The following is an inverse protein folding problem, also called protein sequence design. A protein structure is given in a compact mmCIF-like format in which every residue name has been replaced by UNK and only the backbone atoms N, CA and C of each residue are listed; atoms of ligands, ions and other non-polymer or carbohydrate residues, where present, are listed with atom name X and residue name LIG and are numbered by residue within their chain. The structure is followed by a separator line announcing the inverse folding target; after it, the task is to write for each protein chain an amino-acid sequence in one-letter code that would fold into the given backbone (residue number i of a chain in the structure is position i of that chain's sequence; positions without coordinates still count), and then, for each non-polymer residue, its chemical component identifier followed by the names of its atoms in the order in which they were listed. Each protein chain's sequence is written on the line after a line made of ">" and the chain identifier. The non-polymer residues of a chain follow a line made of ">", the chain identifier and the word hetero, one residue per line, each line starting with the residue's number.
data_IF_229304337177
#
_entry.id   IF_229304337177
#
_cell.length_a   1.000
_cell.length_b   1.000
_cell.length_c   1.000
_cell.angle_alpha   90.00
_cell.angle_beta   90.00
_cell.angle_gamma   90.00
#
_symmetry.space_group_name_H-M   'P 1'
#
loop_
_entity.id
_entity.type
_entity.pdbx_description
1 polymer ?
#
# COMPACT_ATOMS: atom_id res chain seq x y z
N UNK A 1 29.94 17.52 4.53
CA UNK A 1 29.38 16.05 5.39
C UNK A 1 28.39 16.46 6.61
N UNK A 2 27.08 16.85 5.84
CA UNK A 2 25.83 17.33 6.68
C UNK A 2 25.33 16.27 6.92
N UNK A 3 25.37 16.39 9.01
CA UNK A 3 24.56 15.09 9.00
C UNK A 3 23.08 14.58 8.27
N UNK A 4 22.66 13.38 8.20
CA UNK A 4 21.71 13.30 8.23
C UNK A 4 20.32 13.14 9.02
N UNK A 5 19.72 14.08 8.81
CA UNK A 5 18.54 14.69 9.84
C UNK A 5 17.18 13.74 9.57
N UNK A 6 17.32 12.87 10.74
CA UNK A 6 16.50 11.17 10.88
C UNK A 6 14.61 12.09 11.09
N UNK A 7 14.21 12.05 10.17
CA UNK A 7 12.99 12.85 10.57
C UNK A 7 11.93 11.67 11.44
N UNK A 8 11.33 12.58 12.31
CA UNK A 8 10.04 12.28 12.86
C UNK A 8 9.36 10.97 12.06
N UNK A 9 9.19 9.97 13.08
CA UNK A 9 7.71 8.76 12.61
C UNK A 9 6.28 9.75 12.13
N UNK A 10 5.92 10.09 11.63
CA UNK A 10 4.61 10.16 10.34
C UNK A 10 3.18 9.50 11.27
N UNK A 11 2.76 10.07 12.27
CA UNK A 11 1.72 9.83 12.89
C UNK A 11 0.34 9.81 11.85
N UNK A 12 0.25 10.58 11.10
CA UNK A 12 -0.76 10.87 10.11
C UNK A 12 -1.89 9.33 9.86
N UNK A 13 -1.25 8.27 10.16
CA UNK A 13 -1.69 7.48 9.65
C UNK A 13 -2.40 5.58 10.55
N UNK A 14 -3.22 6.24 11.42
CA UNK A 14 -3.57 5.73 12.59
C UNK A 14 -4.07 4.40 12.22
N UNK A 15 -4.50 4.22 11.13
CA UNK A 15 -5.40 3.01 10.39
C UNK A 15 -4.43 2.08 10.11
N UNK A 16 -2.90 2.16 9.35
CA UNK A 16 -2.60 0.85 9.30
C UNK A 16 -1.39 0.32 10.43
N UNK A 17 -1.59 1.18 11.59
CA UNK A 17 -1.10 0.38 12.53
C UNK A 17 -1.97 -0.28 13.60
N UNK A 18 -3.25 -0.18 13.66
CA UNK A 18 -4.49 -1.10 14.05
C UNK A 18 -4.67 -2.17 13.16
N UNK A 19 -4.57 -2.59 12.59
CA UNK A 19 -4.50 -3.72 11.44
C UNK A 19 -3.12 -4.09 11.51
N UNK A 20 -1.87 -4.30 11.76
CA UNK A 20 -0.82 -4.80 11.95
C UNK A 20 -0.85 -5.43 13.75
N UNK A 21 -2.09 -5.45 14.30
CA UNK A 21 -1.84 -6.17 15.45
C UNK A 21 -2.96 -6.98 15.77
N UNK A 22 -3.38 -7.85 15.20
CA UNK A 22 -4.06 -9.24 15.09
C UNK A 22 -3.27 -10.45 15.53
N UNK A 23 -2.65 -10.47 16.84
CA UNK A 23 -1.32 -11.51 16.99
C UNK A 23 -1.46 -12.79 16.64
N UNK A 24 -0.94 -13.14 16.98
CA UNK A 24 -0.55 -14.49 16.00
C UNK A 24 -1.66 -16.00 16.48
N UNK A 25 -2.31 -15.99 15.23
CA UNK A 25 -2.85 -17.49 16.39
C UNK A 25 -1.99 -18.92 16.08
N UNK A 26 -1.90 -19.57 16.75
CA UNK A 26 -1.11 -20.76 16.74
C UNK A 26 -1.02 -21.54 15.12
N UNK A 27 -0.26 -22.43 14.85
CA UNK A 27 -0.20 -23.05 13.72
C UNK A 27 -1.81 -23.86 13.69
N UNK A 28 -2.67 -24.40 12.69
CA UNK A 28 -3.76 -25.48 12.43
C UNK A 28 -2.68 -25.73 12.06
N UNK A 29 -2.72 -27.25 11.93
CA UNK A 29 -2.36 -28.22 11.19
C UNK A 29 -3.03 -28.68 10.09
N UNK A 30 -1.68 -29.18 9.20
CA UNK A 30 -2.35 -28.99 7.97
C UNK A 30 -4.08 -29.68 7.44
N UNK A 31 -4.52 -29.28 6.21
CA UNK A 31 -5.51 -30.29 6.03
C UNK A 31 -5.18 -31.12 4.94
N UNK A 32 -3.94 -32.05 5.03
CA UNK A 32 -4.26 -32.78 3.32
C UNK A 32 -4.72 -34.03 3.56
N UNK A 33 -5.39 -34.38 4.96
CA UNK A 33 -6.31 -35.51 5.13
C UNK A 33 -7.76 -35.68 4.21
N UNK A 34 -8.49 -34.58 4.40
CA UNK A 34 -9.61 -34.12 4.35
C UNK A 34 -10.12 -34.57 3.29
N UNK A 35 -9.45 -34.58 1.97
CA UNK A 35 -10.01 -34.54 0.80
C UNK A 35 -9.51 -36.38 -0.20
N UNK A 36 -8.68 -36.58 1.07
CA UNK A 36 -8.77 -38.18 0.33
C UNK A 36 -9.88 -39.28 1.16
N UNK A 37 -10.08 -38.81 2.23
CA UNK A 37 -11.49 -39.33 2.95
C UNK A 37 -13.12 -39.68 2.29
N UNK A 38 -12.94 -38.12 1.52
CA UNK A 38 -14.18 -37.77 1.20
C UNK A 38 -14.16 -38.97 -0.16
N UNK A 39 -13.14 -38.96 -0.90
CA UNK A 39 -13.24 -40.14 -2.50
C UNK A 39 -13.30 -41.33 -2.05
N UNK A 40 -13.37 -41.56 -0.63
CA UNK A 40 -12.73 -43.16 -0.26
C UNK A 40 -14.26 -43.56 0.49
N UNK A 41 -15.54 -42.70 0.59
CA UNK A 41 -16.96 -43.13 0.97
C UNK A 41 -16.57 -43.06 3.12
N UNK A 42 -15.46 -42.81 3.40
CA UNK A 42 -16.08 -43.20 4.87
C UNK A 42 -16.45 -41.42 5.09
N UNK A 43 -17.55 -41.94 5.76
CA UNK A 43 -18.25 -41.03 6.49
C UNK A 43 -17.71 -40.63 8.14
N UNK A 44 -18.21 -39.26 8.56
CA UNK A 44 -17.24 -39.52 9.90
C UNK A 44 -18.11 -39.55 11.28
N UNK A 45 -17.77 -40.77 11.78
CA UNK A 45 -18.18 -41.61 12.80
C UNK A 45 -18.47 -40.68 14.25
N UNK A 46 -19.56 -40.97 14.92
CA UNK A 46 -20.71 -40.21 15.45
C UNK A 46 -19.89 -39.87 16.89
N UNK A 47 -18.87 -39.00 17.48
CA UNK A 47 -18.33 -39.25 18.96
C UNK A 47 -19.51 -38.78 20.27
N UNK A 48 -19.71 -39.58 20.89
CA UNK A 48 -20.50 -39.55 22.04
C UNK A 48 -20.16 -38.58 23.05
N UNK A 49 -20.85 -37.84 23.60
CA UNK A 49 -20.76 -36.68 24.60
C UNK A 49 -21.10 -36.97 26.20
N UNK A 50 -19.86 -36.32 26.64
CA UNK A 50 -19.30 -37.11 27.80
C UNK A 50 -20.62 -35.42 29.09
N UNK A 51 -21.07 -36.19 29.98
CA UNK A 51 -21.54 -36.01 30.88
C UNK A 51 -21.24 -35.08 31.97
N UNK A 52 -21.37 -34.25 33.12
CA UNK A 52 -21.43 -33.98 34.18
C UNK A 52 -19.48 -34.13 34.91
N UNK A 53 -19.36 -32.69 35.90
CA UNK A 53 -19.25 -32.64 37.11
C UNK A 53 -19.97 -31.72 37.58
N UNK A 54 -20.70 -31.37 38.67
CA UNK A 54 -20.29 -30.45 39.14
C UNK A 54 -19.55 -30.27 41.16
N UNK A 55 -19.75 -28.62 41.21
CA UNK A 55 -19.38 -28.18 43.05
C UNK A 55 -17.93 -28.03 42.94
N UNK A 56 -17.54 -27.46 44.09
CA UNK A 56 -17.91 -26.61 44.77
C UNK A 56 -17.96 -24.87 44.59
N UNK A 57 -18.62 -23.91 45.33
CA UNK A 57 -18.70 -22.96 45.94
C UNK A 57 -17.08 -22.40 46.81
N UNK A 58 -16.49 -21.69 46.09
CA UNK A 58 -15.88 -21.10 47.26
C UNK A 58 -16.08 -19.55 47.56
N UNK A 59 -16.30 -19.12 48.63
CA UNK A 59 -16.71 -17.73 49.36
C UNK A 59 -15.24 -16.31 49.18
N UNK A 60 -15.89 -15.68 49.10
CA UNK A 60 -15.45 -14.04 49.41
C UNK A 60 -13.40 -13.84 48.68
N UNK A 61 -13.66 -12.82 48.51
CA UNK A 61 -12.40 -11.66 47.98
C UNK A 61 -13.19 -10.64 47.49
N UNK A 62 -14.17 -9.33 48.12
CA UNK A 62 -14.46 -8.04 47.81
C UNK A 62 -13.40 -7.62 47.04
N UNK A 63 -14.41 -7.36 45.28
CA UNK A 63 -13.76 -6.60 44.92
C UNK A 63 -13.94 -4.99 45.18
N UNK A 64 -13.23 -3.96 45.10
CA UNK A 64 -13.54 -2.60 45.81
C UNK A 64 -13.90 -2.59 44.06
N UNK A 65 -15.09 -1.30 44.48
CA UNK A 65 -15.76 -0.73 43.22
C UNK A 65 -14.86 0.19 42.31
N UNK A 66 -14.44 -0.52 41.16
CA UNK A 66 -13.45 -0.17 40.54
C UNK A 66 -14.35 1.26 40.03
N UNK A 67 -13.73 2.36 39.85
CA UNK A 67 -14.87 3.62 39.46
C UNK A 67 -14.98 3.18 38.11
N UNK A 68 -16.11 3.26 36.78
CA UNK A 68 -16.40 3.28 35.62
C UNK A 68 -15.77 4.10 35.02
N UNK A 69 -14.49 3.51 34.12
CA UNK A 69 -13.59 4.09 33.01
C UNK A 69 -14.85 5.11 32.50
N UNK A 70 -14.78 6.61 32.25
CA UNK A 70 -15.62 7.22 31.37
C UNK A 70 -15.38 6.86 29.52
N UNK A 71 -16.56 6.47 29.88
CA UNK A 71 -16.31 5.53 28.21
C UNK A 71 -16.28 7.10 26.85
N UNK A 72 -15.02 7.06 26.59
CA UNK A 72 -14.46 7.80 25.92
C UNK A 72 -15.28 7.25 24.22
N UNK A 73 -15.54 8.89 23.87
CA UNK A 73 -16.63 8.70 22.99
C UNK A 73 -15.63 8.12 21.72
N UNK A 74 -16.69 7.12 21.24
CA UNK A 74 -16.45 6.42 19.93
C UNK A 74 -15.45 7.50 19.14
N UNK A 75 -14.46 7.72 18.39
CA UNK A 75 -13.84 8.29 17.67
C UNK A 75 -14.55 7.88 16.43
N UNK A 76 -15.72 8.98 15.54
CA UNK A 76 -15.37 8.71 14.09
C UNK A 76 -15.19 7.91 13.64
N UNK A 77 -15.64 6.86 13.31
CA UNK A 77 -14.76 5.45 11.99
C UNK A 77 -14.56 6.33 10.67
N UNK A 78 -13.60 6.84 10.28
CA UNK A 78 -12.78 7.18 9.41
C UNK A 78 -13.61 5.99 8.15
N UNK A 79 -14.20 6.40 6.88
CA UNK A 79 -14.81 5.41 5.83
C UNK A 79 -14.09 6.49 4.93
N UNK A 80 -13.12 5.43 4.07
CA UNK A 80 -12.24 5.86 2.88
C UNK A 80 -13.46 5.69 1.82
N UNK A 81 -13.33 7.02 0.54
CA UNK A 81 -14.06 7.07 -0.09
C UNK A 81 -13.59 6.06 -1.12
N UNK A 82 -14.56 4.87 -1.80
CA UNK A 82 -14.46 4.50 -3.43
C UNK A 82 -14.64 4.78 -4.05
N UNK A 83 -13.71 4.60 -4.86
CA UNK A 83 -13.92 5.28 -6.90
C UNK A 83 -15.17 4.64 -7.28
N UNK A 84 -16.09 6.03 -7.69
CA UNK A 84 -17.22 5.80 -8.92
C UNK A 84 -16.89 4.95 -9.88
N UNK A 85 -17.34 3.42 -10.22
CA UNK A 85 -17.71 3.52 -11.96
C UNK A 85 -18.07 4.33 -12.89
N UNK A 86 -19.13 5.09 -12.94
CA UNK A 86 -19.41 6.71 -13.68
C UNK A 86 -18.62 8.28 -13.05
N UNK A 87 -17.45 8.05 -12.77
CA UNK A 87 -16.58 8.95 -12.88
C UNK A 87 -15.53 8.79 -12.00
N UNK A 88 -14.63 10.13 -12.64
CA UNK A 88 -13.39 10.19 -12.19
C UNK A 88 -13.46 10.85 -10.31
N UNK A 89 -12.55 9.56 -9.74
CA UNK A 89 -12.08 10.17 -8.16
C UNK A 89 -10.75 11.24 -8.34
N UNK A 90 -11.08 12.66 -8.03
CA UNK A 90 -10.16 13.06 -7.88
C UNK A 90 -9.41 13.09 -6.37
N UNK A 91 -7.95 12.82 -6.64
CA UNK A 91 -7.57 13.49 -5.09
C UNK A 91 -6.51 14.40 -4.88
N UNK A 92 -7.22 15.36 -4.06
CA UNK A 92 -6.92 16.70 -3.26
C UNK A 92 -5.89 16.48 -2.35
N UNK A 93 -5.26 17.60 -1.61
CA UNK A 93 -4.58 17.56 -0.82
C UNK A 93 -5.84 17.58 0.95
N UNK A 94 -6.72 17.63 0.51
CA UNK A 94 -7.76 17.66 1.15
C UNK A 94 -8.31 16.64 1.26
N UNK A 95 -8.39 15.33 0.26
CA UNK A 95 -9.05 14.76 0.28
C UNK A 95 -7.91 13.45 -0.65
N UNK A 96 -7.11 13.23 0.19
CA UNK A 96 -6.00 12.72 -0.59
C UNK A 96 -6.18 11.21 -0.91
N UNK A 97 -7.02 10.11 -0.22
CA UNK A 97 -6.84 8.76 -0.07
C UNK A 97 -8.43 8.56 -0.84
N UNK A 98 -7.91 7.12 -1.80
CA UNK A 98 -9.19 6.63 -1.85
C UNK A 98 -8.36 4.47 -1.77
N UNK A 99 -9.85 4.36 -0.73
CA UNK A 99 -9.76 2.56 -0.95
C UNK A 99 -10.42 2.05 -2.50
N UNK A 100 -9.47 1.13 -3.24
CA UNK A 100 -9.89 0.33 -4.14
C UNK A 100 -11.00 -0.84 -3.69
N UNK A 101 -12.17 -1.19 -3.99
CA UNK A 101 -12.28 -2.24 -3.68
C UNK A 101 -11.60 -3.95 -4.15
N UNK A 102 -11.93 -4.73 -3.74
CA UNK A 102 -11.47 -5.92 -3.71
C UNK A 102 -11.53 -6.47 -5.27
N UNK A 103 -12.46 -5.91 -6.02
CA UNK A 103 -12.47 -6.36 -7.57
C UNK A 103 -11.38 -5.44 -8.19
N UNK A 104 -11.31 -4.36 -7.75
CA UNK A 104 -10.75 -3.36 -8.68
C UNK A 104 -9.41 -3.67 -8.39
N UNK A 105 -9.10 -4.16 -6.67
CA UNK A 105 -7.23 -4.81 -6.65
C UNK A 105 -7.20 -6.12 -7.06
N UNK A 106 -7.91 -6.73 -7.55
CA UNK A 106 -7.70 -8.60 -7.74
C UNK A 106 -7.89 -8.87 -9.09
N UNK A 107 -8.55 -8.05 -9.85
CA UNK A 107 -8.27 -8.62 -11.64
C UNK A 107 -7.66 -7.32 -12.28
N UNK A 108 -7.04 -8.06 -12.96
CA UNK A 108 -5.96 -7.50 -14.53
C UNK A 108 -4.90 -6.61 -13.93
N UNK A 109 -4.68 -5.35 -14.28
CA UNK A 109 -4.09 -4.37 -14.40
C UNK A 109 -4.34 -3.20 -13.49
N UNK A 110 -3.76 -2.43 -12.40
CA UNK A 110 -3.65 -0.98 -12.40
C UNK A 110 -2.71 -0.37 -13.26
N UNK A 111 -3.30 0.44 -14.31
CA UNK A 111 -2.52 1.25 -14.90
C UNK A 111 -2.16 2.77 -14.40
N UNK A 112 -1.14 3.18 -14.21
CA UNK A 112 -0.90 4.96 -13.52
C UNK A 112 0.00 5.18 -15.18
N UNK A 113 -0.89 6.31 -15.42
CA UNK A 113 0.05 7.14 -16.46
C UNK A 113 0.15 8.78 -16.03
N UNK A 114 1.49 9.36 -16.31
CA UNK A 114 1.68 10.43 -15.95
C UNK A 114 1.13 11.73 -17.47
N UNK A 115 0.30 12.45 -17.28
CA UNK A 115 -0.38 13.17 -18.25
C UNK A 115 0.63 14.72 -18.17
N UNK A 116 1.65 15.15 -18.50
CA UNK A 116 2.33 16.18 -18.26
C UNK A 116 2.83 16.96 -19.97
N UNK A 117 3.34 17.79 -19.91
CA UNK A 117 3.71 18.26 -20.90
C UNK A 117 5.29 17.70 -21.34
N UNK A 118 5.32 17.50 -22.54
CA UNK A 118 6.79 17.09 -23.43
C UNK A 118 8.25 17.29 -21.93
N UNK A 119 8.94 16.26 -22.01
CA UNK A 119 10.01 16.62 -21.20
C UNK A 119 10.23 16.93 -19.70
N UNK A 120 8.60 17.77 -19.01
CA UNK A 120 8.86 17.91 -18.01
C UNK A 120 8.80 17.06 -16.68
N UNK A 121 8.79 15.34 -16.70
CA UNK A 121 9.55 15.01 -15.74
C UNK A 121 8.79 13.37 -16.21
N UNK A 122 10.12 12.33 -15.31
CA UNK A 122 10.50 10.93 -15.47
C UNK A 122 9.42 10.40 -14.32
N UNK A 123 8.61 9.60 -15.23
CA UNK A 123 7.94 8.50 -13.69
C UNK A 123 8.80 7.49 -13.22
N UNK A 124 8.64 6.91 -11.93
CA UNK A 124 8.73 5.97 -11.77
C UNK A 124 8.22 5.46 -9.98
N UNK A 125 8.77 4.15 -9.72
CA UNK A 125 8.22 3.40 -8.37
C UNK A 125 9.18 2.48 -7.73
N UNK A 126 9.49 3.13 -6.54
CA UNK A 126 9.65 2.23 -5.48
C UNK A 126 8.60 1.37 -4.81
N UNK A 127 9.51 0.29 -4.74
CA UNK A 127 8.68 -0.74 -3.83
C UNK A 127 8.92 -1.77 -2.95
N UNK A 128 7.90 -2.40 -1.96
CA UNK A 128 8.42 -3.51 -0.95
C UNK A 128 7.31 -4.88 -1.41
N UNK A 129 7.87 -5.96 -1.56
CA UNK A 129 7.38 -6.74 -1.92
C UNK A 129 7.24 -7.61 -0.36
N UNK A 130 6.10 -8.23 -0.37
CA UNK A 130 5.39 -9.45 1.10
C UNK A 130 6.88 -10.19 1.58
N UNK A 131 7.91 -10.17 0.79
CA UNK A 131 8.75 -11.39 1.39
C UNK A 131 9.82 -10.42 1.91
N UNK A 132 9.67 -8.79 1.85
CA UNK A 132 10.40 -7.93 2.59
C UNK A 132 11.82 -7.56 1.22
N UNK A 133 11.32 -7.77 0.09
CA UNK A 133 12.82 -7.42 -0.71
C UNK A 133 11.99 -5.92 -1.31
N UNK A 134 12.70 -5.06 -0.99
CA UNK A 134 12.24 -3.48 -1.84
C UNK A 134 12.89 -3.37 -3.21
N UNK A 135 12.83 -2.65 -4.23
CA UNK A 135 13.26 -2.76 -5.41
C UNK A 135 12.42 -1.23 -6.16
N UNK A 136 13.09 -0.63 -7.02
CA UNK A 136 12.92 0.58 -7.68
C UNK A 136 12.83 0.13 -9.37
N UNK A 137 11.40 0.62 -10.20
CA UNK A 137 11.33 0.70 -11.29
C UNK A 137 11.13 1.88 -11.76
N UNK A 138 12.67 2.57 -12.39
CA UNK A 138 13.03 3.77 -13.01
C UNK A 138 13.35 4.10 -14.77
N UNK A 139 13.21 5.22 -14.99
CA UNK A 139 13.62 5.57 -16.82
C UNK A 139 14.88 5.45 -17.01
N UNK A 140 15.38 4.06 -17.38
CA UNK A 140 16.54 4.37 -17.68
C UNK A 140 17.66 2.87 -17.18
N UNK A 141 16.95 2.96 -15.48
CA UNK A 141 17.26 1.97 -14.92
C UNK A 141 17.22 0.49 -15.05
N UNK A 142 17.96 -0.57 -14.85
CA UNK A 142 18.07 -2.00 -14.75
C UNK A 142 17.19 -2.41 -13.62
N UNK A 143 16.25 -3.39 -13.74
CA UNK A 143 15.28 -3.57 -14.77
C UNK A 143 14.74 -3.13 -14.88
N UNK A 144 14.03 -2.63 -16.30
CA UNK A 144 12.53 -2.04 -16.54
C UNK A 144 11.49 -2.69 -16.28
N UNK A 145 11.37 -4.04 -15.72
CA UNK A 145 10.10 -4.79 -15.30
C UNK A 145 11.01 -5.40 -13.90
N UNK A 146 10.23 -4.98 -13.07
CA UNK A 146 9.89 -6.11 -11.79
C UNK A 146 8.93 -6.48 -11.50
N UNK A 147 8.83 -7.98 -11.62
CA UNK A 147 7.00 -7.98 -11.22
C UNK A 147 7.26 -7.95 -9.68
N UNK A 148 5.81 -7.07 -9.24
CA UNK A 148 4.87 -7.15 -10.24
C UNK A 148 4.40 -5.50 -10.82
N UNK A 149 5.47 -4.96 -11.04
CA UNK A 149 5.53 -3.95 -11.77
C UNK A 149 6.21 -3.68 -13.11
N UNK A 150 5.81 -3.20 -14.15
CA UNK A 150 6.12 -2.86 -15.61
C UNK A 150 6.19 -1.22 -15.57
N UNK A 151 7.15 -0.72 -16.00
CA UNK A 151 7.59 0.36 -16.42
C UNK A 151 7.41 0.40 -17.97
N UNK A 152 6.69 1.34 -18.66
CA UNK A 152 6.36 1.25 -20.35
C UNK A 152 6.78 2.91 -20.49
N UNK A 153 7.66 2.91 -21.33
CA UNK A 153 7.81 4.42 -22.31
C UNK A 153 7.57 4.34 -23.33
N UNK A 154 6.45 4.90 -23.90
CA UNK A 154 5.64 5.11 -25.28
C UNK A 154 5.61 6.85 -26.04
N UNK A 155 6.82 6.96 -26.35
CA UNK A 155 7.91 8.36 -26.82
C UNK A 155 7.23 9.18 -25.13
N UNK A 156 6.98 10.12 -25.15
CA UNK A 156 6.43 11.04 -23.81
C UNK A 156 5.66 10.67 -23.07
N UNK A 157 5.56 9.39 -23.16
CA UNK A 157 3.61 8.73 -22.09
C UNK A 157 4.61 7.96 -21.54
N UNK A 158 4.83 8.10 -20.36
CA UNK A 158 5.12 7.15 -19.69
C UNK A 158 4.15 6.54 -18.25
N UNK A 159 4.05 4.84 -17.88
CA UNK A 159 3.04 4.09 -17.72
C UNK A 159 3.63 3.35 -16.67
N UNK A 160 3.01 2.85 -15.41
CA UNK A 160 3.32 2.23 -14.55
C UNK A 160 2.35 1.54 -14.58
N UNK A 161 2.48 -0.17 -15.12
CA UNK A 161 1.43 -0.82 -15.27
C UNK A 161 1.62 -2.12 -13.56
N UNK A 162 0.83 -2.26 -12.26
CA UNK A 162 0.80 -2.82 -11.81
C UNK A 162 -0.06 -4.30 -12.06
N UNK A 163 0.36 -5.52 -11.89
CA UNK A 163 -0.13 -7.03 -12.24
C UNK A 163 -1.12 -7.10 -10.97
N UNK A 164 -1.91 -6.83 -11.56
CA UNK A 164 -3.78 -7.41 -9.58
C UNK A 164 -4.07 -8.58 -9.21
N UNK A 165 -3.50 -9.33 -10.45
CA UNK A 165 -3.31 -10.88 -10.11
C UNK A 165 -2.15 -11.56 -9.01
N UNK A 166 -0.61 -10.64 -9.27
CA UNK A 166 -0.06 -10.52 -8.08
C UNK A 166 -0.28 -9.60 -7.23
N UNK A 167 -1.28 -8.77 -6.86
CA UNK A 167 -1.46 -7.96 -5.53
C UNK A 167 -1.01 -8.34 -4.36
N UNK A 168 -1.28 -9.92 -3.81
CA UNK A 168 -0.95 -10.03 -2.73
C UNK A 168 1.09 -10.24 -2.68
N UNK A 169 1.52 -9.88 -3.48
CA UNK A 169 2.98 -10.13 -3.27
C UNK A 169 3.40 -8.46 -3.11
N UNK A 170 2.58 -7.59 -3.72
CA UNK A 170 3.25 -5.87 -3.27
C UNK A 170 2.59 -5.55 -1.23
N UNK A 171 3.45 -5.29 -0.93
CA UNK A 171 3.04 -4.76 0.18
C UNK A 171 2.77 -2.83 0.32
N UNK A 172 3.47 -2.47 -0.15
CA UNK A 172 3.88 -1.06 -0.39
C UNK A 172 4.50 -0.73 -1.46
N UNK A 173 3.76 0.61 -2.38
CA UNK A 173 4.81 1.50 -3.39
C UNK A 173 4.62 2.99 -3.07
N UNK A 174 5.57 3.18 -3.87
CA UNK A 174 5.57 4.93 -3.74
C UNK A 174 5.64 5.34 -5.32
N UNK A 175 4.88 6.48 -6.17
CA UNK A 175 5.17 7.04 -7.62
C UNK A 175 5.83 7.89 -7.46
N UNK A 176 7.16 8.61 -8.10
CA UNK A 176 7.18 9.69 -7.99
C UNK A 176 7.58 10.29 -9.21
N UNK A 177 7.42 11.26 -9.49
CA UNK A 177 8.08 11.82 -10.99
C UNK A 177 9.35 13.10 -10.48
N UNK A 178 10.41 12.81 -11.68
CA UNK A 178 11.54 13.63 -11.45
C UNK A 178 11.69 14.61 -12.74
N UNK A 179 12.12 15.91 -11.89
CA UNK A 179 12.17 16.60 -13.23
C UNK A 179 13.87 17.48 -12.91
N UNK A 180 14.80 17.71 -13.92
CA UNK A 180 16.09 17.67 -13.55
C UNK A 180 16.07 19.35 -13.92
N UNK A 181 14.68 19.84 -13.95
CA UNK A 181 14.81 21.31 -14.78
C UNK A 181 13.87 21.88 -13.58
N UNK A 182 13.99 23.23 -13.53
CA UNK A 182 13.06 23.82 -12.65
C UNK A 182 12.00 24.73 -12.98
N UNK A 183 10.93 23.61 -13.61
CA UNK A 183 10.07 23.64 -14.52
C UNK A 183 8.61 23.72 -13.15
N UNK A 184 7.75 24.30 -13.54
CA UNK A 184 6.42 24.20 -13.09
C UNK A 184 5.67 22.55 -12.67
N UNK A 185 5.62 22.04 -11.76
CA UNK A 185 4.83 20.75 -11.48
C UNK A 185 3.51 20.81 -12.23
N UNK A 186 3.22 20.64 -13.65
CA UNK A 186 2.01 20.87 -13.85
C UNK A 186 1.22 19.80 -14.59
N UNK A 187 0.31 19.28 -14.19
CA UNK A 187 -0.41 18.05 -15.12
C UNK A 187 -1.46 17.16 -14.47
N UNK A 188 -1.67 15.65 -14.52
CA UNK A 188 -2.35 14.78 -13.80
C UNK A 188 -1.63 13.61 -13.69
N UNK A 189 -1.30 12.60 -12.60
CA UNK A 189 -1.77 11.35 -12.90
C UNK A 189 -2.77 10.65 -12.93
N UNK A 190 -2.99 10.19 -13.83
CA UNK A 190 -4.10 8.99 -14.31
C UNK A 190 -3.87 7.51 -13.59
N UNK A 191 -4.68 7.32 -12.87
CA UNK A 191 -5.14 5.85 -12.28
C UNK A 191 -6.28 5.03 -13.30
N UNK A 192 -5.73 4.23 -13.61
CA UNK A 192 -7.31 3.03 -14.10
C UNK A 192 -7.48 1.87 -13.72
N UNK A 193 -8.62 1.56 -13.27
CA UNK A 193 -8.48 0.03 -13.02
C UNK A 193 -9.21 -0.60 -13.85
N UNK A 194 -8.98 -2.05 -13.70
CA UNK A 194 -10.26 -2.70 -14.24
C UNK A 194 -11.30 -2.71 -14.12
N UNK A 195 -12.24 -3.03 -15.36
CA UNK A 195 -13.67 -1.35 -15.27
C UNK A 195 -14.12 -0.38 -15.61
N UNK A 196 -12.66 0.28 -16.07
CA UNK A 196 -12.80 1.56 -16.04
C UNK A 196 -12.68 3.03 -15.15
N UNK A 197 -12.90 2.06 -14.15
CA UNK A 197 -13.22 3.45 -12.84
C UNK A 197 -11.68 4.05 -12.63
N UNK A 198 -11.52 5.61 -12.45
CA UNK A 198 -10.55 6.43 -12.70
C UNK A 198 -10.53 7.37 -11.45
N UNK A 199 -9.07 7.24 -11.42
CA UNK A 199 -8.54 8.35 -9.88
C UNK A 199 -7.48 9.32 -10.43
N UNK A 200 -7.58 10.14 -10.46
CA UNK A 200 -7.03 11.35 -10.56
C UNK A 200 -6.17 12.57 -9.54
N UNK A 201 -4.66 12.59 -9.37
CA UNK A 201 -3.95 12.89 -9.03
C UNK A 201 -4.11 14.48 -9.94
N UNK A 202 -4.66 14.94 -9.78
CA UNK A 202 -4.08 16.71 -10.41
C UNK A 202 -2.60 17.02 -10.10
N UNK A 203 -2.06 17.67 -10.65
CA UNK A 203 -0.31 18.25 -10.44
C UNK A 203 -0.66 19.63 -10.91
N UNK A 204 -0.38 20.63 -9.40
CA UNK A 204 -0.41 21.77 -9.44
C UNK A 204 0.90 22.77 -8.77
N UNK A 205 1.85 22.80 -8.71
CA UNK A 205 2.92 23.08 -8.20
C UNK A 205 3.65 24.19 -8.67
N UNK A 206 4.92 25.06 -7.69
CA UNK A 206 5.29 26.09 -8.12
C UNK A 206 6.98 25.34 -8.90
N UNK A 207 7.95 25.87 -9.61
CA UNK A 207 8.56 25.17 -10.47
C UNK A 207 9.54 24.81 -9.21
N UNK A 208 10.47 23.21 -9.28
CA UNK A 208 11.12 22.88 -8.50
C UNK A 208 12.18 21.87 -9.10
N UNK A 209 13.49 21.63 -9.46
CA UNK A 209 13.72 20.48 -9.82
C UNK A 209 13.78 19.35 -8.88
N UNK A 210 14.45 18.23 -9.02
CA UNK A 210 14.09 17.22 -7.92
C UNK A 210 13.12 16.19 -8.32
N UNK A 211 12.56 15.51 -7.28
CA UNK A 211 11.71 14.44 -7.01
C UNK A 211 10.40 14.85 -6.17
N UNK A 212 9.05 14.95 -6.82
CA UNK A 212 8.28 15.03 -6.10
C UNK A 212 7.64 13.49 -6.34
N UNK A 213 7.17 13.41 -4.95
CA UNK A 213 6.21 11.68 -4.49
C UNK A 213 4.45 11.97 -4.84
N UNK A 214 4.27 11.26 -5.91
CA UNK A 214 3.46 11.71 -6.61
C UNK A 214 1.93 11.07 -5.68
N UNK A 215 2.20 9.74 -5.27
CA UNK A 215 1.22 9.00 -4.42
C UNK A 215 2.36 7.78 -3.36
N UNK A 216 1.00 7.60 -3.35
CA UNK A 216 1.49 5.85 -2.05
C UNK A 216 0.63 4.92 -2.40
N UNK A 217 0.99 3.71 -2.17
CA UNK A 217 -0.45 2.66 -2.43
C UNK A 217 0.66 1.89 -1.33
N UNK A 218 -0.58 1.43 -0.81
CA UNK A 218 -0.58 0.58 0.54
C UNK A 218 -1.91 -0.62 0.59
N UNK A 219 -1.33 -2.13 0.34
CA UNK A 219 -2.32 -3.22 0.24
C UNK A 219 -2.17 -3.63 1.86
N UNK A 220 -3.92 -3.20 1.79
CA UNK A 220 -4.63 -3.24 2.90
C UNK A 220 -5.58 -5.03 2.85
N UNK A 221 -4.81 -6.14 3.52
CA UNK A 221 -5.09 -7.42 3.73
C UNK A 221 -6.16 -7.77 1.64
N UNK A 222 -5.73 -7.51 0.67
CA UNK A 222 -5.88 -7.60 -0.65
C UNK A 222 -6.97 -6.57 -1.11
N UNK A 223 -7.20 -5.41 -0.45
CA UNK A 223 -7.51 -4.19 -0.95
C UNK A 223 -6.35 -2.92 -0.98
N UNK A 224 -6.53 -2.14 -2.05
CA UNK A 224 -5.15 -1.29 -2.01
C UNK A 224 -6.11 0.09 -1.77
N UNK A 225 -5.01 0.81 -0.73
CA UNK A 225 -5.41 2.64 -0.38
C UNK A 225 -4.49 2.69 -1.66
N UNK A 226 -4.49 4.03 -2.08
CA UNK A 226 -4.30 5.31 -3.11
C UNK A 226 -4.34 6.37 -1.76
N UNK A 227 -3.23 7.28 -1.56
CA UNK A 227 -2.75 8.09 -1.19
C UNK A 227 -2.02 9.30 -2.00
N UNK A 228 -2.79 10.53 -2.39
CA UNK A 228 -2.23 11.37 -2.99
C UNK A 228 -1.02 12.07 -1.62
N UNK A 229 0.56 12.12 -2.43
CA UNK A 229 1.72 12.88 -0.97
C UNK A 229 1.70 13.71 -1.32
N UNK A 230 2.15 14.48 -2.48
CA UNK A 230 2.47 15.82 -2.83
C UNK A 230 3.79 16.38 -2.86
N UNK A 231 4.36 15.54 -2.47
CA UNK A 231 5.55 15.52 -1.48
C UNK A 231 6.82 15.82 -1.89
N UNK A 232 7.59 16.92 -2.32
CA UNK A 232 8.72 17.33 -3.08
C UNK A 232 10.07 16.82 -2.45
N UNK A 233 10.75 16.60 -2.52
CA UNK A 233 12.35 15.79 -2.36
C UNK A 233 13.74 16.50 -3.21
N UNK A 234 13.98 17.41 -2.45
CA UNK A 234 15.09 18.18 -2.65
C UNK A 234 16.17 16.92 -3.02
N UNK A 235 16.56 16.06 -3.73
CA UNK A 235 17.60 14.84 -4.06
C UNK A 235 16.90 14.06 -5.40
N UNK A 236 17.60 12.97 -5.12
CA UNK A 236 17.58 12.02 -5.85
C UNK A 236 16.56 10.97 -5.82
N UNK A 237 16.31 9.70 -6.54
CA UNK A 237 15.34 8.64 -6.25
C UNK A 237 15.48 7.75 -5.15
N UNK A 238 17.34 7.87 -5.14
CA UNK A 238 17.17 6.99 -3.54
C UNK A 238 17.04 8.11 -2.41
N UNK A 239 16.64 9.30 -2.34
CA UNK A 239 16.33 9.80 -1.31
C UNK A 239 14.71 9.55 -0.99
N UNK A 240 14.18 10.25 -2.29
CA UNK A 240 12.76 9.99 -2.26
C UNK A 240 12.23 8.60 -1.62
N UNK A 241 13.45 6.94 -2.17
CA UNK A 241 12.61 6.48 -1.51
C UNK A 241 12.99 5.92 0.08
N UNK A 242 14.53 6.40 0.65
CA UNK A 242 14.67 6.63 1.85
C UNK A 242 13.76 7.14 2.85
N UNK A 243 13.16 8.30 1.82
CA UNK A 243 12.47 9.04 2.92
C UNK A 243 11.26 8.68 3.42
N UNK A 244 10.43 7.24 2.12
CA UNK A 244 9.47 6.68 2.64
C UNK A 244 9.57 5.10 3.40
N UNK A 245 11.02 5.33 3.51
CA UNK A 245 11.63 3.63 4.59
C UNK A 245 11.67 2.70 3.39
N UNK A 246 12.14 3.05 2.19
CA UNK A 246 12.64 2.11 1.13
C UNK A 246 14.07 1.74 1.53
N UNK A 247 14.62 1.45 2.57
CA UNK A 247 16.05 1.33 2.86
C UNK A 247 16.52 -0.09 2.79
N UNK A 248 16.37 -0.94 1.85
CA UNK A 248 16.93 -2.25 1.76
C UNK A 248 17.20 -2.19 0.16
N UNK A 249 17.14 -0.89 -0.57
CA UNK A 249 17.67 -1.22 -2.01
C UNK A 249 18.87 -0.59 -1.90
N UNK A 250 19.84 -1.41 -2.86
CA UNK A 250 21.10 -0.80 -2.76
C UNK A 250 21.37 -0.03 -4.04
N UNK A 251 22.13 0.99 -4.02
CA UNK A 251 22.39 2.09 -4.92
C UNK A 251 23.67 1.92 -5.61
N UNK A 252 24.09 2.34 -6.73
CA UNK A 252 25.01 2.77 -7.47
C UNK A 252 25.08 4.27 -7.47
N UNK A 253 24.16 5.07 -7.25
CA UNK A 253 24.42 6.29 -7.28
C UNK A 253 22.76 7.05 -6.93
N UNK A 254 22.21 7.96 -7.11
CA UNK A 254 21.40 8.54 -6.83
C UNK A 254 20.16 7.79 -7.40
N UNK A 255 20.28 7.54 -8.61
CA UNK A 255 19.09 7.29 -9.38
C UNK A 255 19.21 5.43 -9.62
N UNK A 256 20.40 5.10 -9.65
CA UNK A 256 20.41 3.53 -10.33
C UNK A 256 20.34 2.94 -9.17
N UNK A 257 19.79 2.10 -9.29
CA UNK A 257 20.19 0.88 -8.34
C UNK A 257 20.70 -0.40 -8.58
N UNK A 258 20.65 -1.02 -7.95
CA UNK A 258 21.57 -2.57 -8.08
C UNK A 258 20.80 -3.91 -7.79
N UNK A 259 20.86 -4.60 -8.31
CA UNK A 259 19.82 -5.53 -7.73
C UNK A 259 20.78 -7.17 -7.35
#
# INVERSE_FOLDING_TARGET
>A
MTAGQSRPPRTDLPYLRRRARAAAAPPASAPAAAVADFIAGRGPARRPAATAAAAPAGTSLELSPRPAAPTAPAAPAFVPRRPSPDGATVLTRRRPTVLLNRLQSAIGALRIQGLWPPHSARLGCAFQLHSGRCTVVWPGGVPGRVDPLTLTANGESQTVTLDLLRCRELDRAILVAACDSAVPWTGTLLLTTYGGSRVEVPLDGPPAPGVLVLMSLYNLSGEYVVRAEWEHIAGSMRDAATAYGFDRISWYDGDTAIS
#
